data_IF_412507886650
#
_entry.id   IF_412507886650
#
_cell.length_a   1.000
_cell.length_b   1.000
_cell.length_c   1.000
_cell.angle_alpha   90.00
_cell.angle_beta   90.00
_cell.angle_gamma   90.00
#
_symmetry.space_group_name_H-M   'P 1'
#
loop_
_entity.id
_entity.type
_entity.pdbx_description
1 polymer ?
#
# COMPACT_ATOMS: atom_id res chain seq x y z
N UNK A 1 -9.92 -0.85 -18.48
CA UNK A 1 -9.83 0.60 -18.69
C UNK A 1 -8.29 0.76 -18.00
N UNK A 2 -7.71 1.85 -19.13
CA UNK A 2 -6.46 1.58 -18.62
C UNK A 2 -6.30 3.25 -17.84
N UNK A 3 -5.58 2.85 -17.11
CA UNK A 3 -4.93 4.26 -16.01
C UNK A 3 -3.51 4.98 -16.40
N UNK A 4 -3.27 6.25 -16.40
CA UNK A 4 -2.45 7.15 -17.15
C UNK A 4 -2.13 7.66 -15.54
N UNK A 5 -1.23 6.92 -14.39
CA UNK A 5 -1.08 7.66 -13.38
C UNK A 5 -0.17 8.92 -13.75
N UNK A 6 0.46 9.38 -14.69
CA UNK A 6 0.86 10.77 -15.06
C UNK A 6 -0.02 11.58 -14.99
N UNK A 7 -1.41 11.46 -15.46
CA UNK A 7 -2.37 12.57 -15.33
C UNK A 7 -3.55 12.48 -14.72
N UNK A 8 -3.07 11.54 -13.40
CA UNK A 8 -3.94 11.96 -12.31
C UNK A 8 -3.16 12.28 -10.95
N UNK A 9 -3.67 13.35 -10.20
CA UNK A 9 -3.30 13.90 -8.87
C UNK A 9 -3.56 12.98 -7.83
N UNK A 10 -2.49 13.13 -6.87
CA UNK A 10 -2.69 12.16 -5.64
C UNK A 10 -3.92 12.95 -4.83
N UNK A 11 -4.73 11.90 -4.56
CA UNK A 11 -5.77 12.31 -3.40
C UNK A 11 -4.71 11.93 -1.99
N UNK A 12 -4.78 12.84 -0.65
CA UNK A 12 -4.68 12.69 0.43
C UNK A 12 -5.49 11.88 1.40
N UNK A 13 -4.81 10.85 1.88
CA UNK A 13 -5.92 9.78 2.84
C UNK A 13 -5.30 10.25 4.46
N UNK A 14 -5.63 11.04 4.96
CA UNK A 14 -5.17 11.03 6.63
C UNK A 14 -5.26 10.39 7.47
N UNK A 15 -3.92 9.60 8.06
CA UNK A 15 -4.08 8.72 8.88
C UNK A 15 -4.63 7.58 8.56
N UNK A 16 -4.40 6.87 7.12
CA UNK A 16 -4.82 5.66 6.33
C UNK A 16 -5.04 4.58 7.21
N UNK A 17 -6.11 3.23 7.32
CA UNK A 17 -6.26 2.78 8.43
C UNK A 17 -5.93 2.65 9.67
N UNK A 18 -5.80 3.89 9.96
CA UNK A 18 -5.12 4.04 11.64
C UNK A 18 -3.66 4.59 11.98
N UNK A 19 -2.97 4.10 10.41
CA UNK A 19 -1.10 4.94 10.40
C UNK A 19 -1.31 6.16 10.77
N UNK A 20 0.03 6.73 10.44
CA UNK A 20 0.89 7.80 10.91
C UNK A 20 0.65 8.68 9.42
N UNK A 21 0.94 9.91 9.33
CA UNK A 21 0.76 11.17 8.38
C UNK A 21 -0.75 10.61 7.71
N UNK A 22 0.14 10.83 6.12
CA UNK A 22 -0.99 11.00 5.26
C UNK A 22 -0.46 9.83 4.19
N UNK A 23 -1.12 8.63 3.48
CA UNK A 23 -1.42 8.56 2.06
C UNK A 23 -1.53 9.15 1.17
N UNK A 24 -0.55 9.19 -0.02
CA UNK A 24 -1.50 10.22 -1.21
C UNK A 24 -1.37 8.76 -1.97
N UNK A 25 -2.65 8.92 -2.69
CA UNK A 25 -3.00 7.50 -3.71
C UNK A 25 -3.24 8.33 -4.84
N UNK A 26 -3.34 7.36 -6.26
CA UNK A 26 -4.62 7.70 -7.20
C UNK A 26 -4.75 6.42 -7.18
N UNK A 27 -6.63 6.33 -6.90
CA UNK A 27 -6.84 5.27 -6.69
C UNK A 27 -8.28 5.08 -7.51
N UNK A 28 -8.48 3.84 -8.22
CA UNK A 28 -9.45 2.92 -8.93
C UNK A 28 -10.22 2.07 -7.76
N UNK A 29 -11.41 1.95 -7.59
CA UNK A 29 -12.02 0.98 -7.11
C UNK A 29 -13.66 0.73 -7.71
N UNK A 30 -13.60 -0.56 -8.26
CA UNK A 30 -15.06 -1.29 -7.93
C UNK A 30 -15.39 -2.35 -6.75
N UNK A 31 -16.30 -3.31 -6.86
CA UNK A 31 -16.96 -4.16 -5.99
C UNK A 31 -16.23 -5.54 -6.68
N UNK A 32 -15.02 -5.32 -7.10
CA UNK A 32 -14.11 -6.58 -7.46
C UNK A 32 -12.73 -6.15 -7.15
N UNK A 33 -11.90 -5.09 -7.43
CA UNK A 33 -9.93 -4.58 -7.42
C UNK A 33 -10.98 -3.18 -6.74
N UNK A 34 -9.37 -2.94 -5.60
CA UNK A 34 -8.89 -1.85 -5.39
C UNK A 34 -7.83 -1.70 -6.23
N UNK A 35 -7.52 -0.36 -7.03
CA UNK A 35 -6.18 -0.19 -7.62
C UNK A 35 -5.95 0.53 -7.19
N UNK A 36 -4.30 1.02 -6.61
CA UNK A 36 -3.58 1.76 -5.82
C UNK A 36 -2.08 2.22 -6.46
N UNK A 37 -2.21 3.41 -7.02
CA UNK A 37 -0.78 3.62 -7.14
C UNK A 37 -0.65 5.03 -5.86
N UNK A 38 0.26 4.35 -4.63
CA UNK A 38 0.59 4.59 -3.93
C UNK A 38 1.85 5.57 -3.12
N UNK A 39 1.81 6.58 -2.34
CA UNK A 39 3.21 7.08 -2.19
C UNK A 39 2.91 7.25 -0.80
N UNK A 40 3.83 7.29 0.27
CA UNK A 40 4.30 7.47 1.37
C UNK A 40 5.67 8.22 1.57
N UNK A 41 5.36 9.12 2.52
CA UNK A 41 6.39 10.16 2.74
C UNK A 41 7.47 9.80 4.32
N UNK A 42 8.30 10.04 4.24
CA UNK A 42 9.26 9.67 5.59
C UNK A 42 8.60 9.61 6.71
N UNK A 43 8.43 8.35 7.43
CA UNK A 43 7.55 8.35 9.17
C UNK A 43 6.36 8.30 8.81
N UNK A 44 5.60 7.53 7.27
CA UNK A 44 4.43 7.79 7.07
C UNK A 44 4.08 6.07 7.10
N UNK A 45 2.39 5.52 7.18
CA UNK A 45 2.15 4.52 7.16
C UNK A 45 0.87 4.25 6.64
N UNK A 46 0.47 3.08 6.36
CA UNK A 46 -0.89 2.59 6.01
C UNK A 46 -0.81 1.47 7.75
N UNK A 47 -1.87 2.33 8.58
CA UNK A 47 -2.26 1.07 9.98
C UNK A 47 -2.44 -0.45 9.83
N UNK A 48 -2.48 -1.08 10.47
CA UNK A 48 -2.08 -2.64 10.43
C UNK A 48 -3.82 -2.61 10.36
N UNK A 49 -3.94 -3.82 9.65
CA UNK A 49 -5.24 -3.90 8.87
C UNK A 49 -5.25 -5.83 8.25
N UNK A 50 -6.27 -6.42 8.28
CA UNK A 50 -6.63 -7.65 8.17
C UNK A 50 -7.47 -7.46 6.90
N UNK A 51 -7.39 -8.30 6.12
CA UNK A 51 -7.50 -8.83 5.09
C UNK A 51 -8.85 -9.88 4.90
N UNK A 52 -9.76 -9.76 4.92
CA UNK A 52 -10.82 -10.76 5.83
C UNK A 52 -11.51 -11.14 4.30
N UNK A 53 -12.08 -10.19 3.38
CA UNK A 53 -12.76 -10.92 2.29
C UNK A 53 -11.56 -11.06 1.09
N UNK A 54 -10.69 -10.32 1.09
CA UNK A 54 -9.78 -10.14 -0.22
C UNK A 54 -8.28 -10.39 0.24
N UNK A 55 -7.48 -10.30 -0.75
CA UNK A 55 -5.80 -9.98 -0.18
C UNK A 55 -5.14 -9.09 -1.17
N UNK A 56 -4.25 -8.59 -1.13
CA UNK A 56 -3.52 -7.79 -1.08
C UNK A 56 -2.21 -8.26 -1.94
N UNK A 57 -1.61 -7.54 -2.98
CA UNK A 57 -0.18 -7.22 -3.65
C UNK A 57 0.27 -6.03 -3.94
N UNK A 58 1.32 -6.15 -3.31
CA UNK A 58 2.02 -4.43 -3.11
C UNK A 58 3.19 -4.69 -4.05
N UNK A 59 3.49 -3.85 -5.03
CA UNK A 59 4.69 -3.71 -6.11
C UNK A 59 5.64 -2.08 -5.68
N UNK A 60 7.03 -2.46 -4.84
CA UNK A 60 7.20 -1.06 -4.41
C UNK A 60 8.26 -0.80 -5.99
N UNK A 61 7.74 0.82 -6.56
CA UNK A 61 8.06 1.52 -7.18
C UNK A 61 9.65 1.66 -7.10
N UNK A 62 9.13 3.04 -6.23
CA UNK A 62 10.70 3.47 -5.82
C UNK A 62 10.76 3.35 -3.90
N UNK A 63 12.47 3.61 -3.51
CA UNK A 63 11.94 3.80 -2.22
C UNK A 63 12.54 2.86 -1.26
N UNK A 64 12.66 2.77 -0.20
CA UNK A 64 12.61 1.71 0.50
C UNK A 64 12.06 1.68 1.60
N UNK A 65 11.35 0.56 2.47
CA UNK A 65 10.52 0.20 3.66
C UNK A 65 10.27 -0.38 4.69
N UNK A 66 9.40 -0.73 5.00
CA UNK A 66 8.97 -2.11 5.66
C UNK A 66 7.61 -2.35 5.30
N UNK A 67 7.22 -3.45 5.85
CA UNK A 67 5.80 -4.24 6.35
C UNK A 67 6.36 -5.28 7.60
N UNK A 68 4.93 -4.68 8.27
CA UNK A 68 5.02 -5.79 9.39
C UNK A 68 3.68 -6.61 9.32
N UNK A 69 3.90 -7.95 8.86
CA UNK A 69 3.46 -9.31 8.77
C UNK A 69 3.05 -10.21 9.88
N UNK A 70 2.17 -10.36 10.08
CA UNK A 70 1.60 -11.59 11.23
C UNK A 70 2.71 -11.16 12.74
N UNK A 71 3.08 -9.90 12.42
CA UNK A 71 3.75 -9.62 14.01
C UNK A 71 5.48 -9.62 13.04
N UNK A 72 5.73 -10.00 12.55
CA UNK A 72 7.35 -9.69 11.49
C UNK A 72 7.43 -8.79 10.82
N UNK A 73 8.63 -8.25 11.31
CA UNK A 73 8.94 -6.84 10.04
C UNK A 73 9.98 -7.08 8.94
N UNK A 74 9.19 -7.08 7.86
CA UNK A 74 10.34 -7.08 6.34
C UNK A 74 10.57 -6.01 5.48
N UNK A 75 11.81 -5.56 5.54
CA UNK A 75 12.23 -5.28 4.63
C UNK A 75 11.63 -4.53 3.49
N UNK A 76 11.65 -4.02 2.76
CA UNK A 76 11.00 -3.90 1.28
C UNK A 76 12.07 -2.04 0.49
N UNK A 77 11.97 -2.64 -0.84
CA UNK A 77 12.34 -1.95 -1.32
C UNK A 77 12.45 -1.89 -2.91
N UNK A 78 12.74 -1.16 -3.99
CA UNK A 78 12.06 -0.88 -5.20
C UNK A 78 12.49 -2.42 -5.94
N UNK A 79 11.26 -3.05 -6.57
CA UNK A 79 11.59 -3.92 -7.32
C UNK A 79 11.14 -4.91 -7.06
N UNK A 80 10.52 -5.00 -5.26
CA UNK A 80 10.30 -6.15 -4.58
C UNK A 80 8.93 -6.24 -4.94
N UNK A 81 7.88 -7.07 -4.21
CA UNK A 81 6.55 -7.76 -4.21
C UNK A 81 6.33 -8.16 -2.87
N UNK A 82 5.42 -7.65 -2.43
CA UNK A 82 4.77 -7.98 -1.00
C UNK A 82 3.47 -8.61 -1.36
N UNK A 83 3.24 -9.63 -0.65
CA UNK A 83 1.83 -10.23 -0.80
C UNK A 83 1.20 -11.00 0.80
N UNK A 84 0.31 -9.99 0.69
CA UNK A 84 -0.90 -10.37 1.85
C UNK A 84 -2.07 -11.27 1.52
N UNK A 85 -2.29 -12.62 1.72
CA UNK A 85 -2.87 -13.52 1.00
C UNK A 85 -3.93 -13.13 2.38
N UNK A 86 -5.66 -13.80 1.98
CA UNK A 86 -6.68 -13.49 3.11
C UNK A 86 -6.69 -14.57 3.87
N UNK A 87 -6.88 -13.18 5.18
CA UNK A 87 -7.05 -13.45 6.42
C UNK A 87 -5.51 -13.39 7.08
N UNK A 88 -4.60 -12.65 6.21
CA UNK A 88 -3.35 -12.59 7.24
C UNK A 88 -3.53 -10.60 7.52
N UNK A 89 -2.77 -10.58 8.46
CA UNK A 89 -2.67 -9.25 8.85
C UNK A 89 -1.27 -8.31 8.08
N UNK A 90 -1.36 -7.01 7.99
CA UNK A 90 -0.40 -6.39 7.47
C UNK A 90 -0.22 -4.72 8.07
N UNK A 91 1.19 -4.42 7.57
CA UNK A 91 1.16 -2.80 7.48
C UNK A 91 1.93 -2.59 6.89
N UNK A 92 1.69 -1.55 5.71
CA UNK A 92 3.40 -0.56 5.07
C UNK A 92 3.51 0.46 5.73
N UNK A 93 4.92 0.60 5.92
CA UNK A 93 5.56 1.77 6.23
C UNK A 93 6.39 2.65 5.85
N UNK A 94 6.83 3.71 5.83
CA UNK A 94 8.23 4.28 5.28
C UNK A 94 8.84 4.88 6.18
N UNK A 95 9.95 3.70 6.50
CA UNK A 95 11.15 4.24 7.65
C UNK A 95 12.13 4.52 6.89
N UNK A 96 12.44 5.32 6.31
CA UNK A 96 13.67 5.80 5.17
C UNK A 96 13.27 7.26 5.72
N UNK A 97 14.62 8.10 5.23
CA UNK A 97 14.54 9.69 4.99
C UNK A 97 14.05 9.89 3.25
N UNK A 98 13.45 9.07 2.41
CA UNK A 98 12.88 9.32 1.16
C UNK A 98 11.84 9.17 0.69
N UNK A 99 10.72 9.32 -0.16
CA UNK A 99 9.68 8.82 -0.58
C UNK A 99 9.56 7.37 -1.36
N UNK A 100 8.68 6.83 -0.69
CA UNK A 100 7.98 5.08 -0.74
C UNK A 100 7.12 5.38 -1.85
N UNK A 101 7.23 5.03 -3.09
CA UNK A 101 6.30 4.64 -3.81
C UNK A 101 5.94 3.78 -4.24
N UNK A 102 4.83 2.86 -4.35
CA UNK A 102 4.09 1.15 -4.96
C UNK A 102 3.09 1.93 -5.35
N UNK A 103 2.85 -0.09 -6.21
CA UNK A 103 1.21 -0.13 -7.08
C UNK A 103 1.01 -1.22 -6.16
N UNK A 104 -0.24 -1.01 -5.86
CA UNK A 104 -1.08 -2.08 -4.95
C UNK A 104 -2.68 -2.34 -5.77
N UNK A 105 -2.87 -3.84 -5.78
CA UNK A 105 -3.88 -4.60 -6.21
C UNK A 105 -4.35 -5.24 -4.92
N UNK A 106 -5.79 -5.09 -4.56
CA UNK A 106 -6.75 -5.57 -3.71
C UNK A 106 -7.84 -6.37 -4.27
N UNK A 107 -7.52 -7.45 -4.81
CA UNK A 107 -8.82 -8.32 -5.20
C UNK A 107 -9.93 -8.74 -4.20
N UNK A 108 -11.32 -8.44 -4.54
CA UNK A 108 -12.12 -9.33 -3.67
C UNK A 108 -12.43 -11.13 -4.26
N UNK A 109 -12.36 -11.77 -3.34
CA UNK A 109 -12.20 -13.27 -3.15
C UNK A 109 -13.44 -13.87 -2.37
N UNK A 110 -14.65 -13.60 -3.28
CA UNK A 110 -15.87 -14.14 -2.36
C UNK A 110 -15.96 -15.50 -2.75
#
# INVERSE_FOLDING_TARGET
MNFNYHEQEYEEFPNFKGGEKSLYAKMFHDEKNRIIYGKLIPGASIGVHTHETNSEIIYITKGTGRVLMDGEYEKLEAGMCHYCPKGHTHSLMNDSDAELEFFAVVPEQN
#
